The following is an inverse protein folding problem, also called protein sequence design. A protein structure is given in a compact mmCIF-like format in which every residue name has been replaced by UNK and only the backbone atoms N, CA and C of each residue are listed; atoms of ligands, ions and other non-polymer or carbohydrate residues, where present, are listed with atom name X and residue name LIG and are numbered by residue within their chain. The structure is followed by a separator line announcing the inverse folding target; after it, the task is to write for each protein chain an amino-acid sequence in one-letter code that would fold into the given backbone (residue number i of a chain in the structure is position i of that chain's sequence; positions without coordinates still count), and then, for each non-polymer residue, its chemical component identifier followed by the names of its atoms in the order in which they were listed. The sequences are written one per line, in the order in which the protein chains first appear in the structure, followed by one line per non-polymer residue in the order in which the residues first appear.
data_IF_316260336903
#
_entry.id   IF_316260336903
#
_cell.length_a   1.000
_cell.length_b   1.000
_cell.length_c   1.000
_cell.angle_alpha   90.00
_cell.angle_beta   90.00
_cell.angle_gamma   90.00
#
_symmetry.space_group_name_H-M   'P 1'
#
loop_
_entity.id
_entity.type
_entity.pdbx_description
1 polymer ?
#
# COMPACT_ATOMS: atom_id res chain seq x y z
N UNK A 1 -13.25 -0.19 -1.93
CA UNK A 1 -13.04 0.26 -3.28
C UNK A 1 -14.14 1.02 -3.79
N UNK A 2 -14.09 2.35 -4.34
CA UNK A 2 -15.10 3.16 -5.36
C UNK A 2 -15.55 2.19 -6.46
N UNK A 3 -16.47 2.18 -6.58
CA UNK A 3 -17.20 1.71 -7.75
C UNK A 3 -16.48 1.84 -9.39
N UNK A 4 -15.08 2.13 -9.29
CA UNK A 4 -14.90 2.14 -10.59
C UNK A 4 -13.70 0.70 -11.25
N UNK A 5 -13.66 -0.19 -10.45
CA UNK A 5 -12.65 -1.15 -10.77
C UNK A 5 -13.83 -2.77 -10.75
N UNK A 6 -15.05 -2.41 -11.07
CA UNK A 6 -16.22 -3.63 -11.07
C UNK A 6 -15.93 -5.19 -11.92
N UNK A 7 -14.46 -5.07 -12.70
CA UNK A 7 -13.89 -6.14 -12.86
C UNK A 7 -13.33 -7.25 -12.68
N UNK A 8 -12.91 -6.73 -10.99
CA UNK A 8 -12.75 -8.33 -9.76
C UNK A 8 -13.43 -7.55 -8.73
N UNK A 9 -15.00 -8.36 -8.46
CA UNK A 9 -15.84 -8.63 -7.51
C UNK A 9 -15.26 -8.58 -6.28
N UNK A 10 -15.51 -8.10 -4.86
CA UNK A 10 -15.16 -7.47 -3.81
C UNK A 10 -16.07 -8.66 -3.08
N UNK A 11 -15.57 -9.87 -2.88
CA UNK A 11 -16.54 -11.02 -1.58
C UNK A 11 -17.05 -10.73 -0.25
N UNK A 12 -16.26 -9.81 0.12
CA UNK A 12 -15.60 -9.70 1.15
C UNK A 12 -15.80 -7.89 1.76
N UNK A 13 -16.60 -7.16 1.76
CA UNK A 13 -16.12 -5.92 1.94
C UNK A 13 -16.03 -5.23 3.00
N UNK A 14 -14.81 -5.27 3.52
CA UNK A 14 -14.64 -4.67 5.21
C UNK A 14 -14.33 -3.31 5.17
N UNK A 15 -15.18 -2.40 4.78
CA UNK A 15 -15.02 -0.83 4.88
C UNK A 15 -16.77 0.22 4.92
N UNK A 16 -16.84 0.76 6.34
CA UNK A 16 -17.41 1.55 6.15
C UNK A 16 -16.67 2.66 7.30
N UNK A 17 -16.21 3.62 6.73
CA UNK A 17 -15.46 5.12 7.23
C UNK A 17 -16.82 5.71 7.13
N UNK A 18 -16.43 6.34 8.73
CA UNK A 18 -17.43 7.66 8.64
C UNK A 18 -16.74 8.59 7.85
N UNK A 19 -17.90 9.01 6.63
CA UNK A 19 -16.95 10.03 5.25
C UNK A 19 -17.59 11.03 5.90
N UNK A 20 -18.88 11.54 6.99
CA UNK A 20 -19.34 13.07 6.75
C UNK A 20 -18.43 13.60 7.45
N UNK A 21 -18.57 15.02 6.83
CA UNK A 21 -17.60 15.74 7.70
C UNK A 21 -17.89 15.57 8.66
N UNK A 22 -18.97 15.54 9.52
CA UNK A 22 -19.28 15.62 11.03
C UNK A 22 -18.76 14.63 11.36
N UNK A 23 -19.09 13.91 10.83
CA UNK A 23 -18.73 12.04 11.80
C UNK A 23 -17.29 12.23 11.51
N UNK A 24 -16.34 12.73 10.54
CA UNK A 24 -15.09 13.05 10.48
C UNK A 24 -14.30 13.53 11.17
N UNK A 25 -14.84 15.01 12.12
CA UNK A 25 -14.67 15.64 12.91
C UNK A 25 -15.11 14.89 13.95
N UNK A 26 -16.10 14.68 14.79
CA UNK A 26 -16.44 13.69 16.04
C UNK A 26 -15.10 12.41 16.02
N UNK A 27 -14.69 11.87 14.98
CA UNK A 27 -13.82 10.74 15.30
C UNK A 27 -12.64 11.09 15.57
N UNK A 28 -12.16 12.40 14.40
CA UNK A 28 -10.90 13.15 15.45
C UNK A 28 -10.81 13.73 16.49
N UNK A 29 -11.93 13.84 16.82
CA UNK A 29 -11.98 14.82 18.23
C UNK A 29 -11.55 13.39 19.27
N UNK A 30 -12.40 12.01 18.69
CA UNK A 30 -12.48 11.44 20.08
C UNK A 30 -11.27 10.38 20.07
N UNK A 31 -9.89 10.57 18.54
CA UNK A 31 -8.76 9.89 18.51
C UNK A 31 -7.76 10.77 19.33
N UNK A 32 -8.29 12.21 19.04
CA UNK A 32 -6.85 12.74 19.97
C UNK A 32 -7.41 13.21 21.55
N UNK A 33 -8.44 12.70 21.87
CA UNK A 33 -8.60 12.64 23.38
C UNK A 33 -8.19 11.43 23.82
N UNK A 34 -8.24 10.39 23.18
CA UNK A 34 -8.53 8.93 23.97
C UNK A 34 -7.35 7.92 23.20
N UNK A 35 -6.91 8.35 22.23
CA UNK A 35 -6.16 7.80 20.87
C UNK A 35 -7.01 6.52 20.62
N UNK A 36 -8.40 6.90 20.53
CA UNK A 36 -8.69 5.03 20.26
C UNK A 36 -9.52 5.53 18.76
N UNK A 37 -9.29 4.48 18.07
CA UNK A 37 -9.66 5.06 16.85
C UNK A 37 -10.25 4.06 16.29
N UNK A 38 -11.38 5.22 16.24
CA UNK A 38 -13.39 4.47 15.44
C UNK A 38 -13.16 3.17 14.59
N UNK A 39 -12.13 4.26 13.31
CA UNK A 39 -12.17 3.09 11.84
C UNK A 39 -11.98 2.08 12.54
N UNK A 40 -10.37 2.33 12.55
CA UNK A 40 -10.07 0.88 13.10
C UNK A 40 -10.55 -0.17 13.57
N UNK A 41 -11.34 0.00 14.64
CA UNK A 41 -12.47 -1.09 15.56
C UNK A 41 -13.73 -0.67 14.81
N UNK A 42 -14.08 -0.25 13.92
CA UNK A 42 -15.06 -1.31 13.23
C UNK A 42 -14.80 -1.85 11.94
N UNK A 43 -13.41 -1.55 11.51
CA UNK A 43 -13.24 -2.77 10.39
C UNK A 43 -12.32 -3.90 11.02
N UNK A 44 -11.76 -3.98 12.14
CA UNK A 44 -12.11 -4.99 12.95
C UNK A 44 -13.29 -5.95 13.14
N UNK A 45 -13.98 -4.91 13.74
CA UNK A 45 -15.11 -5.69 14.34
C UNK A 45 -15.80 -6.56 13.10
N UNK A 46 -15.30 -6.03 11.34
CA UNK A 46 -15.97 -6.65 10.29
C UNK A 46 -15.16 -7.61 10.01
N UNK A 47 -13.77 -7.77 10.17
CA UNK A 47 -12.70 -8.77 9.95
C UNK A 47 -13.19 -9.83 10.81
N UNK A 48 -13.97 -9.72 11.95
CA UNK A 48 -13.60 -10.63 12.96
C UNK A 48 -14.85 -11.55 13.10
N UNK A 49 -16.22 -10.42 12.17
CA UNK A 49 -17.13 -11.12 11.89
C UNK A 49 -16.92 -12.25 10.13
N UNK A 50 -16.27 -12.27 9.94
CA UNK A 50 -15.75 -12.62 8.59
C UNK A 50 -14.68 -13.71 8.32
N UNK A 51 -13.86 -13.44 9.88
CA UNK A 51 -12.62 -14.14 9.96
C UNK A 51 -12.68 -15.84 9.66
N UNK A 52 -14.04 -16.79 10.04
CA UNK A 52 -14.06 -18.03 9.56
C UNK A 52 -14.33 -18.22 8.10
N UNK A 53 -14.54 -16.98 7.30
CA UNK A 53 -13.93 -17.20 5.74
C UNK A 53 -12.59 -17.02 5.26
N UNK A 54 -12.32 -16.07 6.17
CA UNK A 54 -10.91 -15.88 5.99
C UNK A 54 -9.19 -16.90 6.47
N UNK A 55 -9.54 -17.94 5.92
CA UNK A 55 -8.96 -19.07 6.75
C UNK A 55 -8.95 -20.85 5.99
N UNK A 56 -7.92 -21.24 5.99
CA UNK A 56 -7.67 -22.33 5.14
C UNK A 56 -7.44 -21.70 3.69
N UNK A 57 -6.89 -20.76 3.63
CA UNK A 57 -6.30 -20.80 1.87
C UNK A 57 -5.35 -21.44 1.69
N UNK A 58 -4.48 -22.00 0.25
CA UNK A 58 -3.46 -22.26 0.49
C UNK A 58 -2.20 -21.27 -0.14
N UNK A 59 -2.79 -20.01 -0.36
CA UNK A 59 -1.99 -18.64 -0.77
C UNK A 59 -3.08 -17.78 -0.61
N UNK A 60 -2.10 -16.24 0.37
CA UNK A 60 -3.20 -15.39 0.55
C UNK A 60 -1.93 -14.29 -0.29
N UNK A 61 -2.34 -13.21 -0.60
CA UNK A 61 -1.36 -12.11 -0.83
C UNK A 61 -2.13 -10.81 -0.27
N UNK A 62 -1.10 -10.20 0.24
CA UNK A 62 -1.32 -8.63 1.10
C UNK A 62 -1.28 -7.99 0.04
N UNK A 63 -1.88 -6.59 -0.12
CA UNK A 63 -1.69 -5.77 -1.25
C UNK A 63 -0.53 -4.91 -0.95
N UNK A 64 0.00 -4.95 0.43
CA UNK A 64 1.33 -3.96 0.55
C UNK A 64 1.29 -4.02 2.45
N UNK A 65 2.27 -3.66 3.18
CA UNK A 65 2.29 -3.64 4.53
C UNK A 65 0.97 -3.25 5.31
N UNK A 66 0.05 -2.49 4.88
CA UNK A 66 -1.32 -1.93 5.72
C UNK A 66 -2.39 -2.13 4.60
N UNK A 67 -3.01 -3.35 4.20
CA UNK A 67 -4.08 -3.67 3.20
C UNK A 67 -5.62 -3.03 4.54
N UNK A 68 -5.54 -3.38 5.45
CA UNK A 68 -6.82 -2.40 5.73
C UNK A 68 -6.86 -0.91 6.66
N UNK A 69 -5.72 -0.90 6.55
CA UNK A 69 -5.51 0.94 6.82
C UNK A 69 -6.06 1.30 7.93
N UNK A 70 -5.70 0.24 8.80
CA UNK A 70 -5.96 0.37 10.73
C UNK A 70 -4.56 1.00 11.00
N UNK A 71 -4.94 1.21 12.74
CA UNK A 71 -3.87 1.67 13.86
C UNK A 71 -3.15 0.30 13.48
N UNK A 72 -1.83 0.65 14.08
CA UNK A 72 -0.16 -1.06 14.10
C UNK A 72 -1.53 -2.14 15.27
N UNK A 73 -2.01 -1.48 16.39
CA UNK A 73 -2.69 -2.55 16.93
C UNK A 73 -3.45 -3.64 16.36
N UNK A 74 -4.52 -3.17 15.85
CA UNK A 74 -5.50 -3.42 14.85
C UNK A 74 -5.07 -4.27 13.66
N UNK A 75 -4.08 -4.08 12.77
CA UNK A 75 -3.41 -4.22 11.86
C UNK A 75 -2.55 -5.32 11.86
N UNK A 76 -1.70 -5.62 13.00
CA UNK A 76 -1.36 -6.47 13.58
C UNK A 76 -2.12 -7.99 14.27
N UNK A 77 -3.64 -7.44 14.82
CA UNK A 77 -4.16 -8.83 15.05
C UNK A 77 -5.19 -9.02 13.56
N UNK A 78 -5.45 -8.41 12.43
CA UNK A 78 -6.19 -8.95 11.89
C UNK A 78 -5.03 -9.91 10.83
N UNK A 79 -3.45 -9.40 10.89
CA UNK A 79 -2.42 -10.03 10.14
C UNK A 79 -1.93 -11.42 10.73
N UNK A 80 -2.21 -11.15 11.86
CA UNK A 80 -1.76 -12.39 12.73
C UNK A 80 -2.78 -13.40 12.40
N UNK A 81 -3.86 -12.93 12.67
CA UNK A 81 -4.96 -14.18 12.47
C UNK A 81 -4.84 -15.10 11.10
N UNK A 82 -3.96 -13.96 9.70
CA UNK A 82 -4.11 -14.24 8.46
C UNK A 82 -2.89 -15.36 8.06
N UNK A 83 -1.63 -14.86 9.25
CA UNK A 83 -0.65 -16.04 9.15
C UNK A 83 -0.81 -17.14 9.75
N UNK A 84 -1.65 -17.06 10.94
CA UNK A 84 -1.58 -18.46 11.98
C UNK A 84 -2.70 -19.67 10.85
N UNK A 85 -3.68 -19.02 10.65
CA UNK A 85 -4.75 -19.46 9.81
C UNK A 85 -4.59 -19.83 7.94
N UNK A 86 -4.01 -19.44 7.94
CA UNK A 86 -3.27 -19.90 6.26
C UNK A 86 -1.98 -20.42 5.97
N UNK A 87 -1.97 -21.25 4.57
CA UNK A 87 -0.90 -21.90 4.72
C UNK A 87 0.79 -21.33 4.02
N UNK A 88 0.17 -20.05 3.29
CA UNK A 88 1.06 -19.18 2.48
C UNK A 88 0.83 -17.69 2.11
N UNK A 89 1.47 -16.51 3.09
CA UNK A 89 0.97 -15.55 2.99
C UNK A 89 2.02 -14.59 2.18
N UNK A 90 2.09 -13.95 1.53
CA UNK A 90 3.02 -13.39 0.14
C UNK A 90 2.57 -11.66 0.34
N UNK A 91 3.52 -10.90 0.51
CA UNK A 91 3.82 -9.19 -0.11
C UNK A 91 3.71 -9.03 -1.08
N UNK A 92 2.57 -8.13 -1.98
CA UNK A 92 2.75 -7.61 -2.77
C UNK A 92 3.35 -5.87 -2.43
N UNK A 93 4.32 -6.10 -3.07
CA UNK A 93 4.62 -4.50 -2.57
C UNK A 93 4.34 -3.36 -3.36
N UNK A 94 3.06 -2.59 -3.16
CA UNK A 94 2.25 -1.39 -4.06
C UNK A 94 1.88 -0.97 -3.28
N UNK A 95 2.25 0.94 -3.39
CA UNK A 95 2.38 1.97 -2.53
C UNK A 95 3.62 1.98 -1.44
N UNK A 96 3.84 3.35 -0.84
CA UNK A 96 4.61 3.29 -0.34
C UNK A 96 4.88 2.72 1.11
N UNK A 97 5.89 1.90 1.34
CA UNK A 97 6.44 1.32 2.23
C UNK A 97 8.30 1.64 3.17
N UNK A 98 8.23 0.85 4.39
CA UNK A 98 9.43 1.24 5.02
C UNK A 98 10.70 0.98 3.93
N UNK A 99 10.26 -0.27 3.63
CA UNK A 99 11.97 -0.90 2.87
C UNK A 99 12.18 0.36 1.64
N UNK A 100 10.91 0.81 0.61
CA UNK A 100 11.52 1.82 -0.36
C UNK A 100 11.37 3.31 0.26
N UNK A 101 11.29 3.52 0.86
CA UNK A 101 12.01 4.82 1.43
C UNK A 101 12.93 4.68 2.27
N UNK A 102 13.39 3.71 3.03
CA UNK A 102 14.80 3.67 3.66
C UNK A 102 15.79 3.52 2.48
N UNK A 103 15.43 2.69 1.46
CA UNK A 103 16.41 2.43 0.35
C UNK A 103 16.82 4.11 -0.53
N UNK A 104 15.88 5.10 -0.58
CA UNK A 104 15.99 5.46 -1.53
C UNK A 104 16.63 7.04 -1.26
N UNK A 105 16.20 7.10 0.88
CA UNK A 105 17.07 7.77 1.67
C UNK A 105 18.87 7.29 1.84
N UNK A 106 19.09 6.33 1.85
CA UNK A 106 20.32 5.36 1.45
C UNK A 106 21.15 5.62 0.34
N UNK A 107 20.48 5.96 -0.99
CA UNK A 107 20.51 6.54 -2.01
C UNK A 107 20.07 7.47 -2.66
N UNK A 108 20.82 8.43 -2.12
CA UNK A 108 20.18 10.03 -2.25
C UNK A 108 20.35 10.16 -3.91
N UNK A 109 21.58 9.65 -4.60
CA UNK A 109 21.63 9.91 -6.37
C UNK A 109 20.81 9.27 -7.01
N UNK A 110 19.94 8.48 -6.64
CA UNK A 110 18.91 7.39 -7.01
C UNK A 110 17.52 8.95 -7.77
N UNK A 111 16.97 8.29 -8.95
CA UNK A 111 16.12 9.34 -9.47
C UNK A 111 14.93 8.64 -8.93
N UNK A 112 14.52 9.40 -7.58
CA UNK A 112 13.52 8.56 -6.46
C UNK A 112 12.43 9.69 -6.72
N UNK A 113 11.24 9.15 -5.68
CA UNK A 113 10.09 10.41 -5.65
C UNK A 113 10.80 10.87 -4.49
N UNK A 114 12.02 10.70 -3.44
CA UNK A 114 12.67 11.72 -2.49
C UNK A 114 13.26 12.54 -2.96
N UNK A 115 13.62 12.77 -4.39
CA UNK A 115 14.64 13.83 -4.97
C UNK A 115 14.02 15.62 -4.98
N UNK A 116 13.11 15.57 -5.30
CA UNK A 116 12.23 16.95 -4.92
C UNK A 116 12.69 17.20 -3.42
N UNK A 117 12.48 16.04 -2.36
CA UNK A 117 12.45 16.42 -0.95
C UNK A 117 14.22 16.89 -0.77
N UNK A 118 14.71 15.79 -1.13
CA UNK A 118 16.12 15.72 -0.91
C UNK A 118 16.92 17.18 -1.31
N UNK A 119 16.19 17.42 -2.46
CA UNK A 119 17.26 18.66 -3.15
C UNK A 119 16.53 19.82 -2.41
N UNK A 120 15.16 19.88 -1.28
CA UNK A 120 15.24 20.86 -0.30
C UNK A 120 13.88 21.90 -1.19
N UNK A 121 13.27 21.16 -2.77
CA UNK A 121 12.37 22.07 -2.87
C UNK A 121 10.88 21.89 -2.68
N UNK A 122 10.70 20.40 -1.52
CA UNK A 122 9.77 20.14 -1.25
C UNK A 122 9.63 20.02 0.57
N UNK A 123 8.75 20.82 1.75
CA UNK A 123 8.80 20.93 2.73
C UNK A 123 8.63 19.62 3.73
N UNK A 124 8.81 19.50 4.56
CA UNK A 124 8.75 18.20 5.43
C UNK A 124 7.11 18.30 5.39
N UNK A 125 6.17 19.13 6.18
CA UNK A 125 4.63 18.89 6.33
C UNK A 125 4.15 18.71 4.73
N UNK A 126 4.52 19.18 3.42
CA UNK A 126 3.80 18.72 1.98
C UNK A 126 4.37 17.21 1.75
N UNK A 127 5.44 16.69 2.45
CA UNK A 127 5.92 15.46 1.93
C UNK A 127 5.53 14.00 3.38
N UNK A 128 5.10 15.05 4.34
CA UNK A 128 4.70 14.29 5.74
C UNK A 128 4.43 12.84 5.24
N UNK A 129 2.82 12.52 3.84
CA UNK A 129 2.89 11.28 3.94
C UNK A 129 3.69 10.11 3.68
N UNK A 130 4.69 10.60 3.45
CA UNK A 130 5.97 9.41 2.95
C UNK A 130 7.30 9.43 3.74
N UNK A 131 7.53 10.94 4.25
CA UNK A 131 8.24 10.52 5.79
C UNK A 131 8.21 10.01 6.74
N UNK A 132 6.47 9.73 6.90
CA UNK A 132 6.48 8.57 8.57
C UNK A 132 6.27 7.20 8.16
N UNK A 133 7.02 6.97 7.07
CA UNK A 133 7.32 5.28 7.08
C UNK A 133 8.63 5.23 7.25
N UNK A 134 9.88 6.54 7.52
CA UNK A 134 10.64 5.96 8.81
C UNK A 134 10.64 5.98 10.13
N UNK A 135 9.47 6.46 10.41
CA UNK A 135 8.88 6.54 11.69
C UNK A 135 9.61 5.04 12.33
N UNK A 136 10.07 5.18 13.81
CA UNK A 136 10.06 3.38 14.44
C UNK A 136 9.04 2.15 14.42
N UNK A 137 7.77 2.98 14.55
CA UNK A 137 6.44 2.24 14.36
C UNK A 137 6.35 1.34 12.98
N UNK A 138 6.19 2.44 12.03
CA UNK A 138 6.90 1.50 10.90
C UNK A 138 7.73 0.53 10.06
N UNK A 139 9.09 0.70 10.94
CA UNK A 139 9.93 -0.11 10.87
C UNK A 139 9.59 -1.21 11.27
N UNK A 140 9.15 -1.09 12.78
CA UNK A 140 8.58 -2.40 13.79
C UNK A 140 7.73 -3.32 13.07
N UNK A 141 6.63 -3.00 12.52
CA UNK A 141 5.51 -3.55 11.58
C UNK A 141 5.93 -4.12 10.33
N UNK A 142 7.03 -3.13 9.64
CA UNK A 142 7.71 -4.25 8.72
C UNK A 142 8.36 -5.31 9.12
N UNK A 143 9.39 -5.05 9.88
CA UNK A 143 10.32 -6.09 10.36
C UNK A 143 8.91 -7.64 10.62
N UNK A 144 8.43 -7.18 11.45
CA UNK A 144 7.55 -8.28 11.56
C UNK A 144 6.74 -9.08 10.99
N UNK A 145 6.36 -8.04 9.64
CA UNK A 145 5.27 -8.71 8.41
C UNK A 145 6.79 -9.62 7.65
N UNK A 146 7.89 -9.18 7.37
CA UNK A 146 8.68 -9.99 6.73
C UNK A 146 9.23 -10.96 7.60
N UNK A 147 9.38 -11.17 8.85
CA UNK A 147 9.46 -12.53 9.27
C UNK A 147 8.46 -13.85 9.62
N UNK A 148 6.69 -13.02 8.77
CA UNK A 148 5.90 -13.56 9.20
C UNK A 148 5.38 -14.16 7.32
N UNK A 149 5.62 -13.46 6.32
CA UNK A 149 5.45 -13.56 5.25
C UNK A 149 6.47 -14.83 4.77
N UNK A 150 5.87 -15.58 3.43
CA UNK A 150 6.93 -16.36 2.78
C UNK A 150 7.98 -15.75 1.57
N UNK A 151 7.03 -15.18 1.08
CA UNK A 151 7.61 -14.24 -0.33
C UNK A 151 7.32 -12.65 -0.11
N UNK A 152 7.95 -11.75 -1.32
CA UNK A 152 8.39 -10.53 -1.69
C UNK A 152 7.50 -10.64 -3.21
N UNK A 153 6.99 -9.53 -3.78
CA UNK A 153 6.46 -9.62 -5.11
C UNK A 153 6.86 -8.66 -5.15
N UNK A 154 7.02 -7.60 -6.45
CA UNK A 154 7.22 -6.27 -6.86
C UNK A 154 6.46 -6.03 -8.17
N UNK A 155 5.61 -4.71 -7.37
CA UNK A 155 4.65 -4.41 -8.93
C UNK A 155 5.23 -3.67 -9.88
N UNK A 156 6.37 -2.92 -9.99
CA UNK A 156 6.82 -1.99 -10.47
C UNK A 156 8.32 -2.27 -10.40
N UNK A 157 8.99 -1.49 -11.16
CA UNK A 157 10.28 -0.94 -10.34
C UNK A 157 10.87 -0.01 -9.45
N UNK A 158 9.96 0.45 -9.04
CA UNK A 158 9.99 1.60 -7.71
C UNK A 158 10.49 0.67 -6.67
N UNK A 159 10.03 -0.89 -6.49
CA UNK A 159 9.83 -1.68 -5.67
C UNK A 159 11.03 -3.01 -5.91
N UNK A 160 11.18 -3.25 -7.55
CA UNK A 160 11.71 -4.08 -7.55
C UNK A 160 13.23 -3.84 -6.96
N UNK A 161 14.02 -2.36 -7.66
CA UNK A 161 15.28 -2.27 -7.14
C UNK A 161 15.76 -1.86 -5.93
N UNK A 162 14.54 -1.33 -4.58
CA UNK A 162 15.05 -1.93 -3.42
C UNK A 162 15.05 -3.20 -3.17
N UNK A 163 14.03 -4.26 -3.83
CA UNK A 163 14.41 -5.58 -3.01
C UNK A 163 15.05 -6.42 -3.78
N UNK A 164 16.12 -5.98 -4.47
CA UNK A 164 17.15 -6.64 -4.99
C UNK A 164 17.88 -6.92 -3.39
N UNK A 165 18.34 -8.13 -3.88
CA UNK A 165 19.22 -9.06 -2.60
C UNK A 165 18.52 -9.31 -1.79
N UNK A 166 17.02 -9.37 -1.50
CA UNK A 166 16.47 -9.48 -0.08
C UNK A 166 16.20 -10.97 -0.13
N UNK A 167 16.24 -11.96 0.58
CA UNK A 167 16.44 -13.31 0.27
C UNK A 167 14.67 -13.67 0.30
N UNK A 168 14.01 -13.03 0.65
CA UNK A 168 12.39 -13.27 0.18
C UNK A 168 11.60 -13.03 -1.07
N UNK A 169 12.57 -11.89 -1.65
CA UNK A 169 12.46 -11.20 -3.08
C UNK A 169 12.27 -12.55 -4.27
N UNK A 170 11.05 -12.30 -4.85
CA UNK A 170 10.24 -13.73 -5.62
C UNK A 170 10.51 -13.21 -6.79
N UNK A 171 10.47 -11.66 -7.21
CA UNK A 171 10.60 -11.01 -8.60
C UNK A 171 9.57 -10.13 -8.62
N UNK A 172 9.43 -9.53 -9.85
CA UNK A 172 8.79 -8.07 -10.22
C UNK A 172 7.50 -9.41 -11.02
N UNK A 173 6.14 -8.73 -10.74
CA UNK A 173 4.86 -8.88 -11.22
C UNK A 173 4.12 -7.96 -11.85
N UNK A 174 4.12 -7.28 -12.59
CA UNK A 174 3.51 -5.73 -13.36
C UNK A 174 1.70 -6.43 -12.28
N UNK A 175 1.48 -5.15 -12.37
CA UNK A 175 -0.14 -4.87 -12.07
C UNK A 175 -1.16 -5.72 -13.29
N UNK A 176 -2.32 -6.64 -12.93
CA UNK A 176 -2.85 -7.33 -14.65
C UNK A 176 -3.41 -5.83 -14.88
N UNK A 177 -3.61 -6.26 -16.17
CA UNK A 177 -4.52 -4.93 -17.15
C UNK A 177 -5.97 -6.35 -17.83
N UNK A 178 -6.46 -5.73 -17.82
CA UNK A 178 -7.89 -6.05 -18.62
C UNK A 178 -7.78 -5.70 -20.36
N UNK A 179 -6.71 -6.95 -21.06
CA UNK A 179 -6.78 -6.46 -22.62
C UNK A 179 -8.04 -6.84 -23.34
N UNK A 180 -9.01 -7.24 -22.20
CA UNK A 180 -10.67 -7.22 -23.59
C UNK A 180 -10.77 -5.49 -23.21
N UNK A 181 -10.77 -5.17 -22.16
CA UNK A 181 -11.07 -3.54 -22.15
C UNK A 181 -9.94 -2.42 -22.37
N UNK A 182 -8.62 -2.97 -23.07
CA UNK A 182 -8.01 -2.18 -23.18
C UNK A 182 -7.05 -3.07 -24.83
N UNK A 183 -7.75 -2.84 -26.04
CA UNK A 183 -7.35 -3.83 -26.94
C UNK A 183 -5.49 -3.32 -27.39
N UNK A 184 -4.78 -3.92 -27.28
CA UNK A 184 -3.38 -3.26 -27.75
C UNK A 184 -3.90 -2.93 -29.24
N UNK A 185 -3.41 -1.20 -29.60
CA UNK A 185 -3.55 -0.90 -30.81
C UNK A 185 -2.31 -0.13 -31.46
N UNK A 186 -1.55 -0.83 -32.24
CA UNK A 186 -0.34 -0.46 -33.17
C UNK A 186 0.01 1.04 -33.18
N UNK A 187 1.05 1.52 -32.50
CA UNK A 187 1.37 2.97 -32.64
C UNK A 187 2.07 3.06 -33.77
N UNK A 188 1.76 3.53 -34.61
CA UNK A 188 2.84 4.32 -36.32
C UNK A 188 3.43 5.77 -35.83
N UNK A 189 4.58 5.39 -35.39
CA UNK A 189 5.08 7.05 -34.80
C UNK A 189 4.75 7.45 -36.79
N UNK A 190 4.33 8.56 -36.76
CA UNK A 190 4.35 9.29 -37.80
C UNK A 190 5.49 10.59 -37.51
N UNK A 191 5.32 11.88 -38.04
CA UNK A 191 6.48 12.79 -37.88
C UNK A 191 6.56 13.80 -36.84
N UNK A 192 5.53 13.32 -35.82
CA UNK A 192 5.57 13.91 -34.32
C UNK A 192 6.09 12.48 -33.22
N UNK A 193 6.95 12.33 -32.37
CA UNK A 193 6.65 11.74 -30.88
C UNK A 193 5.54 12.46 -29.89
N UNK A 194 4.85 11.56 -29.64
CA UNK A 194 3.47 11.93 -28.85
C UNK A 194 3.87 11.77 -27.54
N UNK A 195 4.11 11.97 -26.40
CA UNK A 195 4.22 11.57 -24.91
C UNK A 195 3.28 11.88 -24.33
N UNK A 196 2.25 10.93 -23.38
CA UNK A 196 1.30 11.47 -22.59
C UNK A 196 2.11 10.82 -21.35
N UNK A 197 1.69 12.13 -20.59
CA UNK A 197 2.51 11.72 -19.22
C UNK A 197 1.07 12.09 -18.19
N UNK A 198 0.56 10.97 -17.35
CA UNK A 198 -0.89 11.26 -16.85
C UNK A 198 0.05 11.29 -15.39
N UNK A 199 -0.36 12.33 -14.90
CA UNK A 199 -0.28 12.47 -13.22
C UNK A 199 -1.77 13.20 -12.68
N UNK A 200 -1.53 12.28 -11.73
CA UNK A 200 -2.88 12.74 -10.69
C UNK A 200 -2.30 13.84 -9.42
N UNK A 201 -3.28 14.80 -9.68
CA UNK A 201 -2.64 16.08 -9.05
C UNK A 201 -2.58 16.07 -7.38
N UNK A 202 -3.03 14.91 -6.81
CA UNK A 202 -3.57 14.59 -5.29
C UNK A 202 -1.81 14.27 -5.15
N UNK A 203 -1.12 13.54 -6.08
CA UNK A 203 0.07 12.91 -6.36
C UNK A 203 0.96 13.29 -6.57
N UNK A 204 0.86 14.53 -6.97
CA UNK A 204 1.87 15.21 -7.96
C UNK A 204 3.43 15.66 -7.65
N UNK A 205 3.59 15.41 -6.17
CA UNK A 205 4.85 15.24 -5.38
C UNK A 205 5.58 13.45 -5.60
N UNK A 206 4.79 12.40 -5.57
CA UNK A 206 4.85 11.38 -5.65
C UNK A 206 4.87 10.42 -6.71
N UNK A 207 4.17 11.27 -7.99
CA UNK A 207 4.28 10.59 -9.68
C UNK A 207 4.98 11.31 -10.50
N UNK A 208 6.09 12.35 -10.00
CA UNK A 208 6.73 12.86 -10.85
C UNK A 208 6.22 14.24 -11.37
#
# INVERSE_FOLDING_TARGET
FKDGFKDYPVDLPLFHKWNSPILKKIRIGIYKLTGFDVNSYFTYRQFVRYQKELKQFDVVQLINEHPFYCTFNYEKKMLQYLFDNNKKVFLMCCGTDYLTVDYYFKNPTFKSLLLPYLDGKISDKAFQSVLKFRKPAFKKMHQWIYQNIKGIIASDLDYDIPMQGNPKYLGMIPNPINLEKLPYIPVTIADKIVIFHGINTDNYYKKG
#
